data_IF_992268628288
#
_entry.id   IF_992268628288
#
_cell.length_a   1.000
_cell.length_b   1.000
_cell.length_c   1.000
_cell.angle_alpha   90.00
_cell.angle_beta   90.00
_cell.angle_gamma   90.00
#
_symmetry.space_group_name_H-M   'P 1'
#
loop_
_entity.id
_entity.type
_entity.pdbx_description
1 polymer ?
#
# COMPACT_ATOMS: atom_id res chain seq x y z
N UNK A 1 -12.20 -19.83 -49.62
CA UNK A 1 -12.53 -20.09 -48.21
C UNK A 1 -12.11 -19.07 -47.27
N UNK A 2 -13.57 -18.85 -46.69
CA UNK A 2 -13.75 -17.78 -45.74
C UNK A 2 -13.07 -18.27 -44.22
N UNK A 3 -12.08 -18.24 -43.49
CA UNK A 3 -11.85 -19.03 -42.52
C UNK A 3 -12.45 -17.65 -41.37
N UNK A 4 -13.37 -18.00 -40.28
CA UNK A 4 -14.03 -17.75 -39.39
C UNK A 4 -13.08 -17.38 -38.41
N UNK A 5 -12.53 -16.32 -37.80
CA UNK A 5 -11.78 -15.66 -36.78
C UNK A 5 -12.99 -16.24 -35.70
N UNK A 6 -13.16 -17.11 -34.89
CA UNK A 6 -13.99 -17.46 -33.91
C UNK A 6 -13.60 -16.36 -32.59
N UNK A 7 -14.09 -15.25 -32.44
CA UNK A 7 -13.86 -14.49 -31.41
C UNK A 7 -14.51 -15.16 -30.38
N UNK A 8 -13.23 -15.65 -29.44
CA UNK A 8 -13.92 -16.20 -27.87
C UNK A 8 -14.79 -15.39 -27.10
N UNK A 9 -15.48 -15.85 -26.83
CA UNK A 9 -16.51 -14.54 -25.72
C UNK A 9 -15.74 -14.22 -23.98
N UNK A 10 -15.91 -12.89 -24.03
CA UNK A 10 -15.91 -12.78 -22.77
C UNK A 10 -16.38 -13.63 -21.47
N UNK A 11 -15.36 -13.88 -20.82
CA UNK A 11 -15.51 -14.99 -19.57
C UNK A 11 -16.50 -14.72 -18.52
N UNK A 12 -17.79 -15.35 -18.24
CA UNK A 12 -18.53 -15.07 -17.73
C UNK A 12 -18.52 -14.41 -16.41
N UNK A 13 -18.77 -13.52 -15.67
CA UNK A 13 -19.00 -12.89 -14.64
C UNK A 13 -18.75 -14.06 -13.43
N UNK A 14 -19.47 -15.16 -13.19
CA UNK A 14 -19.11 -16.17 -12.57
C UNK A 14 -17.70 -16.81 -12.58
N UNK A 15 -17.53 -16.98 -13.84
CA UNK A 15 -16.03 -17.59 -14.01
C UNK A 15 -15.11 -16.77 -13.32
N UNK A 16 -14.71 -15.60 -13.36
CA UNK A 16 -14.34 -14.83 -12.77
C UNK A 16 -13.93 -14.94 -10.88
N UNK A 17 -15.26 -14.90 -10.52
CA UNK A 17 -15.20 -15.12 -8.73
C UNK A 17 -14.81 -16.16 -8.44
N UNK A 18 -14.79 -17.51 -9.15
CA UNK A 18 -14.16 -18.47 -8.84
C UNK A 18 -12.40 -19.20 -8.77
N UNK A 19 -12.13 -17.89 -9.29
CA UNK A 19 -10.63 -18.23 -9.40
C UNK A 19 -9.93 -16.94 -8.18
N UNK A 20 -9.25 -17.88 -6.99
CA UNK A 20 -8.61 -17.65 -6.21
C UNK A 20 -7.75 -16.67 -6.48
N UNK A 21 -7.78 -15.36 -5.26
CA UNK A 21 -6.64 -13.94 -5.45
C UNK A 21 -5.46 -14.79 -4.49
N UNK A 22 -4.52 -14.45 -5.84
CA UNK A 22 -2.95 -14.65 -5.42
C UNK A 22 -2.17 -13.17 -5.16
N UNK A 23 -1.42 -13.50 -4.05
CA UNK A 23 -1.10 -12.43 -3.53
C UNK A 23 0.59 -12.97 -3.70
N UNK A 24 1.52 -12.56 -5.04
CA UNK A 24 3.21 -12.31 -4.53
C UNK A 24 4.09 -11.24 -4.09
N UNK A 25 4.61 -11.50 -3.29
CA UNK A 25 6.12 -10.51 -2.99
C UNK A 25 7.18 -10.46 -3.44
N UNK A 26 8.14 -10.10 -4.13
CA UNK A 26 9.20 -10.17 -4.04
C UNK A 26 10.09 -9.38 -3.97
N UNK A 27 11.37 -9.70 -3.06
CA UNK A 27 12.93 -8.74 -3.08
C UNK A 27 13.98 -9.05 -3.74
N UNK A 28 15.08 -8.45 -3.70
CA UNK A 28 16.08 -9.10 -4.08
C UNK A 28 16.88 -8.40 -2.86
N UNK A 29 18.32 -8.81 -2.55
CA UNK A 29 19.32 -8.88 -1.45
C UNK A 29 20.27 -7.47 -1.89
N UNK A 30 20.30 -7.47 -3.22
CA UNK A 30 21.35 -6.74 -3.62
C UNK A 30 20.30 -5.27 -3.84
N UNK A 31 19.38 -5.43 -3.64
CA UNK A 31 18.10 -3.94 -3.72
C UNK A 31 18.01 -3.76 -2.76
N UNK A 32 18.09 -3.41 -0.80
CA UNK A 32 17.13 -3.00 0.08
C UNK A 32 16.59 -2.07 -0.26
N UNK A 33 15.66 -1.94 0.77
CA UNK A 33 14.07 -1.23 0.87
C UNK A 33 13.28 -1.11 -0.73
N UNK A 34 13.77 -2.32 -1.81
CA UNK A 34 12.52 -2.14 -2.78
C UNK A 34 11.82 -3.76 -2.87
N UNK A 35 10.73 -3.39 -2.73
CA UNK A 35 9.88 -4.67 -2.91
C UNK A 35 8.86 -4.71 -4.08
N UNK A 36 8.21 -5.72 -4.52
CA UNK A 36 7.28 -5.86 -5.37
C UNK A 36 6.02 -6.42 -5.04
N UNK A 37 5.27 -6.06 -4.53
CA UNK A 37 3.71 -7.05 -4.74
C UNK A 37 3.22 -6.98 -6.16
N UNK A 38 2.46 -8.03 -6.03
CA UNK A 38 1.78 -8.27 -7.14
C UNK A 38 0.26 -9.15 -6.95
N UNK A 39 -0.45 -8.72 -7.27
CA UNK A 39 -1.84 -8.93 -6.85
C UNK A 39 -2.50 -9.86 -8.16
N UNK A 40 -3.09 -11.28 -8.31
CA UNK A 40 -3.54 -11.52 -9.21
C UNK A 40 -5.32 -12.12 -8.62
N UNK A 41 -6.34 -11.83 -9.76
CA UNK A 41 -7.64 -12.16 -9.68
C UNK A 41 -8.32 -11.00 -8.22
N UNK A 42 -7.82 -9.84 -7.71
CA UNK A 42 -7.88 -8.97 -6.48
C UNK A 42 -9.41 -9.02 -6.69
N UNK A 43 -10.52 -9.01 -5.98
CA UNK A 43 -11.93 -8.99 -5.83
C UNK A 43 -12.21 -8.44 -4.52
N UNK A 44 -11.57 -8.06 -3.80
CA UNK A 44 -11.78 -7.59 -2.26
C UNK A 44 -11.61 -6.24 -2.25
N UNK A 45 -12.53 -5.42 -1.47
CA UNK A 45 -12.03 -4.09 -0.87
C UNK A 45 -10.91 -4.66 0.43
N UNK A 46 -9.73 -3.19 0.52
CA UNK A 46 -8.88 -3.62 1.54
C UNK A 46 -8.32 -2.02 1.80
N UNK A 47 -7.34 -2.11 2.74
CA UNK A 47 -7.04 -0.75 3.08
C UNK A 47 -5.64 -1.04 3.36
N UNK A 48 -4.55 0.03 3.32
CA UNK A 48 -3.22 0.20 3.80
C UNK A 48 -2.74 1.40 4.29
N UNK A 49 -1.70 0.73 5.36
CA UNK A 49 -1.06 1.85 5.92
C UNK A 49 0.51 1.88 5.06
N UNK A 50 1.22 3.13 4.59
CA UNK A 50 2.44 3.37 4.02
C UNK A 50 3.41 3.33 4.61
N UNK A 51 4.37 2.82 5.41
CA UNK A 51 5.78 2.59 6.12
C UNK A 51 6.44 3.41 5.04
N UNK A 52 6.35 3.20 3.59
CA UNK A 52 7.34 4.01 2.83
C UNK A 52 6.76 4.35 1.03
N UNK A 53 7.73 4.94 0.71
CA UNK A 53 6.50 5.43 -0.67
C UNK A 53 6.32 4.10 -1.65
N UNK A 54 4.80 4.21 -1.86
CA UNK A 54 4.08 3.10 -2.63
C UNK A 54 3.24 3.30 -3.57
N UNK A 55 3.74 2.31 -4.45
CA UNK A 55 3.34 2.79 -6.13
C UNK A 55 2.23 1.43 -6.60
N UNK A 56 0.71 1.84 -6.59
CA UNK A 56 0.50 0.86 -7.34
C UNK A 56 -0.39 1.01 -8.62
N UNK A 57 0.15 0.35 -9.39
CA UNK A 57 -0.54 0.47 -10.75
C UNK A 57 -1.52 -0.79 -11.32
N UNK A 58 -2.71 -0.52 -11.31
CA UNK A 58 -3.53 -1.62 -12.29
C UNK A 58 -3.00 -1.95 -13.68
N UNK A 59 -2.84 -3.50 -13.80
CA UNK A 59 -3.19 -3.86 -15.21
C UNK A 59 -4.17 -4.28 -15.74
N UNK A 60 -4.99 -4.86 -15.29
CA UNK A 60 -6.47 -5.17 -15.56
C UNK A 60 -7.32 -5.01 -14.72
N UNK A 61 -7.11 -4.74 -13.07
CA UNK A 61 -8.16 -4.35 -12.34
C UNK A 61 -8.25 -3.13 -12.39
N UNK A 62 -9.87 -2.75 -12.42
CA UNK A 62 -10.60 -1.68 -11.92
C UNK A 62 -11.00 -1.27 -10.59
N UNK A 63 -11.29 -0.73 -10.18
CA UNK A 63 -11.57 -0.21 -8.70
C UNK A 63 -12.52 1.37 -8.07
N UNK A 64 -12.41 1.27 -6.84
CA UNK A 64 -12.90 2.77 -6.50
C UNK A 64 -11.85 2.57 -5.45
N UNK A 65 -11.01 3.86 -5.23
CA UNK A 65 -10.20 3.95 -4.64
C UNK A 65 -10.35 5.10 -3.62
N UNK A 66 -9.60 5.42 -2.38
CA UNK A 66 -9.68 6.69 -1.65
C UNK A 66 -8.34 6.79 -0.98
N UNK A 67 -7.56 8.00 -1.03
CA UNK A 67 -6.76 8.16 -0.85
C UNK A 67 -6.34 9.86 -0.59
N UNK A 68 -5.93 10.20 0.52
CA UNK A 68 -5.91 11.87 0.45
C UNK A 68 -6.86 12.76 0.22
N UNK A 69 -7.83 12.35 1.23
CA UNK A 69 -9.50 12.62 1.43
C UNK A 69 -10.17 13.00 -0.47
N UNK A 70 -9.42 12.47 -1.41
CA UNK A 70 -10.05 12.17 -2.92
C UNK A 70 -10.20 11.00 -3.04
N UNK A 71 -11.24 10.68 -4.18
CA UNK A 71 -11.61 9.63 -4.55
C UNK A 71 -11.51 9.17 -6.01
N UNK A 72 -10.94 8.16 -6.05
CA UNK A 72 -10.09 8.31 -7.93
C UNK A 72 -11.20 6.34 -8.19
N UNK A 73 -11.30 6.81 -9.23
CA UNK A 73 -11.75 5.54 -10.26
C UNK A 73 -10.10 4.74 -11.00
N UNK A 74 -9.32 3.95 -10.32
CA UNK A 74 -8.16 3.20 -10.88
C UNK A 74 -8.57 2.40 -12.22
N UNK A 75 -7.62 2.29 -12.79
CA UNK A 75 -7.45 1.65 -14.38
C UNK A 75 -6.31 1.30 -14.49
N UNK A 76 -6.48 0.67 -15.76
CA UNK A 76 -4.82 0.15 -16.67
C UNK A 76 -4.27 1.88 -17.13
N UNK A 77 -3.10 2.25 -17.08
CA UNK A 77 -2.62 3.54 -17.16
C UNK A 77 -2.60 4.66 -15.61
N UNK A 78 -3.46 3.92 -14.55
CA UNK A 78 -3.32 4.68 -13.59
C UNK A 78 -2.40 3.86 -12.71
N UNK A 79 -1.68 5.58 -11.85
CA UNK A 79 -1.22 5.20 -9.98
C UNK A 79 -1.53 5.63 -9.03
N UNK A 80 -1.45 4.96 -8.07
CA UNK A 80 -1.48 5.62 -6.87
C UNK A 80 -0.05 5.81 -6.20
N UNK A 81 0.27 6.92 -5.96
CA UNK A 81 1.14 7.26 -5.16
C UNK A 81 0.70 7.59 -3.38
N UNK A 82 1.39 6.59 -2.21
CA UNK A 82 1.01 7.00 -1.03
C UNK A 82 2.54 7.03 -0.57
N UNK A 83 2.40 8.26 0.34
CA UNK A 83 3.97 8.46 0.84
C UNK A 83 4.04 7.44 2.09
N UNK A 84 4.88 8.11 3.22
CA UNK A 84 5.55 7.31 4.42
C UNK A 84 4.57 7.24 5.41
N UNK A 85 3.59 7.26 5.81
CA UNK A 85 2.32 7.63 6.84
C UNK A 85 0.92 8.11 6.47
N UNK A 86 1.04 7.61 5.17
CA UNK A 86 -0.52 7.72 4.30
C UNK A 86 -1.10 6.04 4.67
N UNK A 87 -2.62 6.29 4.03
CA UNK A 87 -3.41 5.71 4.36
C UNK A 87 -4.05 5.38 2.94
N UNK A 88 -4.50 4.26 2.29
CA UNK A 88 -4.95 4.17 0.96
C UNK A 88 -6.29 2.97 1.43
N UNK A 89 -7.45 3.21 0.88
CA UNK A 89 -8.20 2.33 0.81
C UNK A 89 -8.91 2.35 -0.55
N UNK A 90 -9.02 0.64 -1.30
CA UNK A 90 -9.54 -0.11 -2.03
C UNK A 90 -11.41 -0.15 -1.53
N UNK A 91 -12.29 0.81 -1.68
CA UNK A 91 -13.84 0.82 -1.33
C UNK A 91 -14.76 0.13 -2.14
N UNK A 92 -13.82 -0.13 -3.48
CA UNK A 92 -15.05 -1.31 -4.55
C UNK A 92 -14.20 -1.92 -5.31
N UNK A 93 -14.60 -3.15 -5.95
CA UNK A 93 -13.96 -3.51 -7.34
C UNK A 93 -14.74 -3.33 -7.89
N UNK A 94 -14.56 -3.41 -9.19
CA UNK A 94 -15.61 -2.95 -10.14
C UNK A 94 -14.87 -4.16 -11.11
N UNK A 95 -14.17 -4.08 -11.15
CA UNK A 95 -13.30 -5.59 -12.07
C UNK A 95 -12.38 -6.33 -11.43
N UNK A 96 -12.36 -7.67 -10.86
CA UNK A 96 -11.34 -8.10 -10.40
C UNK A 96 -10.39 -8.37 -11.68
N UNK A 97 -9.26 -8.76 -11.01
CA UNK A 97 -7.83 -8.22 -11.91
C UNK A 97 -6.55 -8.36 -11.52
N UNK A 98 -5.31 -7.88 -12.35
CA UNK A 98 -4.38 -8.02 -11.65
C UNK A 98 -3.90 -6.84 -11.38
N UNK A 99 -2.57 -6.50 -10.44
CA UNK A 99 -2.05 -4.88 -10.44
C UNK A 99 -1.06 -5.54 -9.55
N UNK A 100 -0.13 -4.27 -9.84
CA UNK A 100 1.28 -4.07 -8.94
C UNK A 100 1.62 -2.60 -8.06
N UNK A 101 2.11 -3.20 -6.95
CA UNK A 101 2.87 -2.55 -6.12
C UNK A 101 4.27 -2.56 -5.97
N UNK A 102 4.95 -1.31 -6.14
CA UNK A 102 5.90 -1.01 -5.97
C UNK A 102 6.48 -0.39 -4.61
N UNK A 103 7.26 -0.81 -3.59
CA UNK A 103 7.20 -0.10 -2.63
C UNK A 103 8.84 0.28 -2.28
N UNK A 104 9.37 1.30 -2.34
CA UNK A 104 10.94 1.78 -1.99
C UNK A 104 11.02 2.73 -0.73
N UNK A 105 11.33 2.52 0.22
CA UNK A 105 11.69 3.04 2.16
C UNK A 105 12.54 4.19 1.57
N UNK A 106 12.08 4.85 1.90
CA UNK A 106 12.61 6.43 1.80
C UNK A 106 14.33 6.33 2.25
N UNK A 107 14.96 5.61 2.79
CA UNK A 107 16.68 5.85 2.38
C UNK A 107 16.72 5.60 0.79
N UNK A 108 16.66 4.21 0.77
CA UNK A 108 16.64 3.90 -0.86
C UNK A 108 16.54 4.52 -1.84
N UNK A 109 15.30 5.47 -1.46
CA UNK A 109 14.57 6.48 -2.09
C UNK A 109 15.71 7.65 -2.44
N UNK A 110 15.99 8.14 -1.74
CA UNK A 110 16.85 8.92 -1.12
C UNK A 110 18.34 8.84 -1.83
N UNK A 111 18.91 7.44 -1.56
CA UNK A 111 20.21 7.07 -2.32
C UNK A 111 19.90 7.29 -3.47
N UNK A 112 18.61 6.81 -4.22
CA UNK A 112 18.61 6.73 -5.93
C UNK A 112 18.38 8.30 -6.62
N UNK A 113 18.21 9.27 -5.37
CA UNK A 113 17.67 10.73 -6.08
C UNK A 113 19.16 11.68 -5.33
N UNK A 114 20.80 11.05 -4.92
CA UNK A 114 21.14 11.69 -4.28
C UNK A 114 22.12 12.89 -5.49
N UNK A 115 21.29 13.24 -6.72
CA UNK A 115 22.16 13.72 -7.56
C UNK A 115 21.18 15.22 -8.03
N UNK A 116 20.43 15.13 -7.04
CA UNK A 116 18.80 16.17 -7.35
C UNK A 116 18.51 17.25 -5.84
N UNK A 117 19.41 17.04 -5.56
CA UNK A 117 19.90 18.35 -4.08
C UNK A 117 18.30 18.01 -3.20
N UNK A 118 17.45 16.99 -3.35
CA UNK A 118 16.26 16.94 -2.63
C UNK A 118 15.65 16.07 -2.00
N UNK A 119 15.69 16.10 -0.63
CA UNK A 119 15.29 15.26 0.33
C UNK A 119 14.11 14.57 0.75
N UNK A 120 14.23 12.88 0.62
CA UNK A 120 12.86 12.03 -0.22
C UNK A 120 11.77 12.48 0.70
N UNK A 121 11.96 13.18 1.83
CA UNK A 121 10.79 13.21 3.09
C UNK A 121 10.01 14.91 2.53
N UNK A 122 10.81 15.54 1.38
CA UNK A 122 10.19 16.62 1.19
C UNK A 122 9.17 16.50 -0.19
N UNK A 123 9.76 15.02 -0.84
CA UNK A 123 9.19 14.81 -1.76
C UNK A 123 7.65 14.95 -2.04
N UNK A 124 6.91 15.56 -2.58
CA UNK A 124 5.55 15.26 -3.02
C UNK A 124 4.79 15.02 -3.94
N UNK A 125 4.10 14.31 -4.49
CA UNK A 125 3.61 13.27 -5.70
C UNK A 125 2.32 13.36 -5.56
N UNK A 126 1.16 13.90 -6.52
CA UNK A 126 0.21 13.45 -6.57
C UNK A 126 -0.70 11.65 -6.09
N UNK A 127 -1.56 12.16 -5.33
CA UNK A 127 -2.26 10.90 -4.71
C UNK A 127 -2.81 10.34 -6.20
N UNK A 128 -3.51 10.47 -7.19
CA UNK A 128 -3.38 9.70 -7.96
C UNK A 128 -2.94 10.27 -9.39
N UNK A 129 -2.97 9.53 -10.71
CA UNK A 129 -2.21 10.34 -11.73
C UNK A 129 -2.82 9.73 -13.17
N UNK A 130 -3.08 9.88 -14.28
CA UNK A 130 -2.69 8.71 -15.43
C UNK A 130 -1.37 9.19 -15.66
N UNK A 131 -0.56 8.19 -15.96
CA UNK A 131 0.97 8.03 -16.25
C UNK A 131 0.83 7.92 -17.78
N UNK A 132 1.94 8.58 -18.41
CA UNK A 132 2.68 9.16 -19.99
C UNK A 132 2.40 7.26 -20.26
N UNK A 133 2.81 7.11 -21.64
CA UNK A 133 3.07 5.87 -21.76
C UNK A 133 4.58 5.56 -21.38
N UNK A 134 5.21 6.23 -21.67
CA UNK A 134 6.93 6.30 -20.75
C UNK A 134 6.85 5.92 -19.91
N UNK A 135 6.34 6.84 -18.47
CA UNK A 135 6.08 6.16 -17.35
C UNK A 135 5.85 4.65 -16.86
N UNK A 136 4.51 4.77 -17.68
CA UNK A 136 4.39 3.00 -17.81
C UNK A 136 5.28 2.08 -18.25
N UNK A 137 5.88 2.43 -19.09
CA UNK A 137 6.48 1.46 -19.76
C UNK A 137 7.95 1.09 -18.69
N UNK A 138 8.43 2.23 -18.28
CA UNK A 138 9.70 2.53 -16.93
C UNK A 138 8.93 1.51 -15.85
N UNK A 139 7.97 1.89 -15.31
CA UNK A 139 7.27 1.26 -14.21
C UNK A 139 6.95 -0.55 -14.50
N UNK A 140 6.76 -0.63 -15.59
CA UNK A 140 6.78 -2.24 -15.93
C UNK A 140 7.92 -2.96 -15.72
N UNK A 141 8.53 -1.74 -15.96
CA UNK A 141 10.07 -2.46 -16.56
C UNK A 141 11.14 -3.04 -15.76
N UNK A 142 10.53 -2.08 -13.89
CA UNK A 142 10.85 -2.57 -12.93
C UNK A 142 10.33 -3.60 -12.22
N UNK A 143 8.51 -3.96 -12.89
CA UNK A 143 8.51 -4.71 -12.40
C UNK A 143 8.86 -6.27 -13.46
N UNK A 144 9.59 -6.04 -14.04
CA UNK A 144 9.72 -7.45 -15.15
C UNK A 144 11.07 -7.78 -14.75
N UNK A 145 11.90 -6.89 -13.93
CA UNK A 145 13.30 -6.96 -13.44
C UNK A 145 13.90 -7.28 -12.14
N UNK A 146 12.62 -6.99 -12.12
CA UNK A 146 12.66 -7.56 -10.15
C UNK A 146 12.46 -9.33 -9.98
N UNK A 147 12.22 -9.71 -11.36
CA UNK A 147 12.15 -10.78 -11.07
C UNK A 147 13.33 -11.58 -10.83
N UNK A 148 13.78 -12.78 -10.44
CA UNK A 148 14.97 -13.62 -10.89
C UNK A 148 16.00 -13.71 -12.20
N UNK A 149 16.86 -13.47 -12.81
CA UNK A 149 17.59 -13.58 -13.69
C UNK A 149 18.14 -12.10 -14.37
N UNK A 150 17.71 -10.93 -13.80
CA UNK A 150 18.37 -9.87 -14.44
C UNK A 150 19.54 -9.20 -13.15
N UNK A 151 20.81 -8.49 -14.00
CA UNK A 151 21.84 -8.15 -12.42
C UNK A 151 21.22 -7.10 -11.71
N UNK A 152 21.93 -6.96 -10.93
CA UNK A 152 21.93 -5.74 -9.89
C UNK A 152 21.21 -4.33 -10.61
N UNK A 153 22.18 -4.22 -11.85
CA UNK A 153 22.86 -2.83 -12.18
C UNK A 153 21.54 -2.51 -13.33
N UNK A 154 20.87 -3.94 -14.02
CA UNK A 154 19.95 -3.39 -14.73
C UNK A 154 18.56 -3.14 -13.93
N UNK A 155 18.39 -4.00 -12.81
CA UNK A 155 17.41 -3.06 -11.68
C UNK A 155 17.86 -1.73 -11.49
N UNK A 156 18.59 -1.43 -11.09
CA UNK A 156 18.63 -0.12 -10.32
C UNK A 156 19.10 0.90 -11.46
N UNK A 157 19.43 0.53 -12.64
CA UNK A 157 19.29 1.20 -13.81
C UNK A 157 17.41 1.65 -14.02
N UNK A 158 16.47 0.82 -13.82
CA UNK A 158 15.24 0.69 -14.12
C UNK A 158 14.59 1.54 -12.49
N UNK A 159 14.94 1.58 -11.53
CA UNK A 159 14.33 1.95 -10.32
C UNK A 159 14.93 3.68 -10.78
N UNK A 160 15.94 3.71 -11.38
CA UNK A 160 16.61 5.44 -11.16
C UNK A 160 15.26 6.14 -12.78
N UNK A 161 15.74 5.03 -13.62
CA UNK A 161 14.92 5.92 -15.17
C UNK A 161 13.12 5.77 -14.35
N UNK A 162 12.53 5.09 -13.76
CA UNK A 162 11.30 5.35 -13.25
C UNK A 162 11.77 6.08 -12.72
N UNK A 163 12.20 6.69 -11.34
CA UNK A 163 12.22 7.76 -10.35
C UNK A 163 11.82 9.47 -10.92
N UNK A 164 13.10 9.01 -11.74
CA UNK A 164 13.39 10.32 -13.16
C UNK A 164 11.66 10.51 -13.48
N UNK A 165 11.43 9.51 -14.56
CA UNK A 165 10.06 9.70 -15.19
C UNK A 165 9.12 10.41 -13.80
N UNK A 166 9.01 9.70 -12.97
CA UNK A 166 7.98 9.80 -11.95
C UNK A 166 8.33 11.12 -11.35
N UNK A 167 9.08 12.17 -11.03
CA UNK A 167 9.27 13.32 -10.70
C UNK A 167 8.97 14.31 -11.50
N UNK A 168 9.22 13.89 -13.39
CA UNK A 168 9.14 14.86 -13.79
C UNK A 168 7.35 15.19 -13.92
N UNK A 169 6.63 13.59 -14.17
CA UNK A 169 5.05 14.12 -14.46
C UNK A 169 4.56 14.24 -12.77
N UNK A 170 4.77 13.40 -11.62
CA UNK A 170 3.88 13.19 -10.80
C UNK A 170 4.27 14.34 -9.61
N UNK A 171 5.30 14.89 -9.93
CA UNK A 171 5.53 15.94 -8.56
C UNK A 171 4.63 17.13 -8.61
N UNK A 172 4.04 17.70 -7.40
CA UNK A 172 3.05 18.08 -7.04
C UNK A 172 3.90 19.14 -7.19
N UNK A 173 3.25 20.87 -7.10
CA UNK A 173 4.11 21.68 -7.09
C UNK A 173 3.66 22.20 -5.48
N UNK A 174 4.69 23.32 -5.01
CA UNK A 174 4.30 23.74 -3.57
C UNK A 174 2.99 24.60 -3.67
N UNK A 175 1.30 24.12 -3.46
CA UNK A 175 0.41 24.90 -2.99
C UNK A 175 0.77 25.55 -1.77
N UNK A 176 0.61 26.80 -1.28
CA UNK A 176 0.71 27.53 -0.96
C UNK A 176 -0.53 27.30 0.61
N UNK A 177 0.12 26.54 1.50
CA UNK A 177 -0.93 26.66 3.00
C UNK A 177 -1.78 27.03 2.77
N UNK A 178 -3.18 26.20 2.76
CA UNK A 178 -4.29 26.54 2.84
C UNK A 178 -4.92 26.82 4.07
N UNK A 179 -4.78 28.47 4.47
CA UNK A 179 -5.02 28.81 5.94
C UNK A 179 -6.02 28.54 6.44
N UNK A 180 -6.35 27.80 6.87
CA UNK A 180 -7.75 27.00 7.80
C UNK A 180 -7.19 26.56 8.82
N UNK A 181 -7.11 26.43 9.79
CA UNK A 181 -7.01 25.91 11.06
C UNK A 181 -8.08 25.06 11.06
N UNK A 182 -9.16 24.41 10.63
CA UNK A 182 -9.95 24.03 11.59
C UNK A 182 -9.76 23.27 12.42
N UNK A 183 -10.14 23.40 13.96
CA UNK A 183 -9.91 23.25 14.91
C UNK A 183 -10.24 21.37 14.79
N UNK A 184 -11.58 20.94 14.08
CA UNK A 184 -11.70 20.05 14.21
C UNK A 184 -10.64 19.13 12.79
N UNK A 185 -10.09 19.55 12.28
CA UNK A 185 -8.70 19.16 11.67
C UNK A 185 -7.52 18.90 12.85
N UNK A 186 -7.51 19.79 13.48
CA UNK A 186 -6.40 19.71 14.42
C UNK A 186 -6.52 18.56 15.79
N UNK A 187 -8.00 18.74 16.19
CA UNK A 187 -8.60 16.88 16.43
C UNK A 187 -8.06 15.98 16.26
N UNK A 188 -8.52 15.56 14.82
CA UNK A 188 -8.33 14.18 14.47
C UNK A 188 -6.77 13.88 14.07
N UNK A 189 -6.09 14.94 13.73
CA UNK A 189 -4.53 15.04 13.76
C UNK A 189 -3.95 14.73 15.43
N UNK A 190 -4.46 15.19 16.21
CA UNK A 190 -3.67 14.92 17.46
C UNK A 190 -4.11 13.82 18.16
N UNK A 191 -5.40 12.75 17.69
CA UNK A 191 -5.84 11.56 17.84
C UNK A 191 -4.99 10.37 16.99
N UNK A 192 -4.30 10.86 15.97
CA UNK A 192 -3.54 10.34 14.64
C UNK A 192 -1.99 10.33 15.95
N UNK A 193 -1.76 11.09 16.14
CA UNK A 193 -0.51 11.41 16.87
C UNK A 193 -0.49 10.35 18.06
N UNK A 194 -1.69 10.70 19.13
CA UNK A 194 -1.28 9.55 20.26
C UNK A 194 -1.54 8.51 19.87
N UNK A 195 -2.35 7.97 18.42
CA UNK A 195 -2.13 6.49 17.61
C UNK A 195 -1.08 5.84 16.98
N UNK A 196 0.22 6.83 17.12
CA UNK A 196 1.10 6.84 16.75
C UNK A 196 2.44 6.49 17.51
N UNK A 197 2.26 7.49 19.38
CA UNK A 197 2.92 7.51 19.99
C UNK A 197 2.75 6.02 20.80
N UNK A 198 1.45 5.90 20.79
CA UNK A 198 1.60 4.48 21.60
C UNK A 198 0.83 3.16 20.67
N UNK A 199 1.94 2.44 19.96
CA UNK A 199 2.26 1.51 18.83
C UNK A 199 1.56 0.03 19.39
N UNK A 200 1.93 -0.27 20.73
CA UNK A 200 1.81 -1.25 21.55
C UNK A 200 0.22 -1.64 22.13
N UNK A 201 0.54 -0.35 22.97
CA UNK A 201 -1.01 -0.29 23.53
C UNK A 201 -2.28 -0.35 22.76
N UNK A 202 -3.41 -0.78 24.15
CA UNK A 202 -5.07 -0.70 23.63
C UNK A 202 -5.32 0.56 24.05
N UNK A 203 -5.56 1.61 23.32
CA UNK A 203 -5.91 2.96 23.62
C UNK A 203 -7.44 3.29 23.23
N UNK A 204 -7.66 3.17 24.87
CA UNK A 204 -9.67 3.88 24.83
C UNK A 204 -9.90 4.98 24.13
N UNK A 205 -10.60 4.84 23.07
CA UNK A 205 -11.34 6.07 21.91
C UNK A 205 -11.97 7.07 23.19
N UNK A 206 -12.14 7.01 24.29
CA UNK A 206 -12.97 7.39 25.26
C UNK A 206 -11.70 8.64 25.84
N UNK A 207 -10.60 7.57 26.33
CA UNK A 207 -9.42 8.73 26.82
C UNK A 207 -8.71 9.70 25.97
N UNK A 208 -9.01 9.13 24.60
CA UNK A 208 -8.12 10.09 23.56
C UNK A 208 -9.17 11.08 23.17
N UNK A 209 -10.46 10.90 23.31
CA UNK A 209 -11.58 12.15 22.76
C UNK A 209 -11.28 13.21 24.07
N UNK A 210 -11.31 12.75 25.22
CA UNK A 210 -11.20 13.28 26.67
C UNK A 210 -9.55 14.28 26.18
N UNK A 211 -8.72 13.79 25.62
CA UNK A 211 -7.30 14.15 25.56
C UNK A 211 -7.17 15.30 24.76
N UNK A 212 -8.09 15.38 23.64
CA UNK A 212 -7.56 16.65 22.15
C UNK A 212 -9.39 16.84 22.77
N UNK A 213 -10.35 17.30 23.75
CA UNK A 213 -11.35 17.50 24.35
C UNK A 213 -12.25 17.82 23.03
N UNK A 214 -12.82 16.79 22.86
CA UNK A 214 -14.05 16.36 21.79
C UNK A 214 -14.72 15.07 22.72
N UNK A 215 -15.84 14.86 22.14
CA UNK A 215 -16.79 13.86 22.45
C UNK A 215 -16.26 12.58 22.10
N UNK A 216 -16.47 11.42 22.49
CA UNK A 216 -16.09 10.15 21.40
C UNK A 216 -16.78 9.95 20.27
N UNK A 217 -17.73 10.03 20.31
CA UNK A 217 -18.80 10.12 18.85
C UNK A 217 -17.80 10.94 17.81
N UNK A 218 -17.72 12.47 18.36
CA UNK A 218 -16.89 13.38 17.52
C UNK A 218 -15.49 13.02 16.96
N UNK A 219 -14.71 12.48 18.16
CA UNK A 219 -13.43 11.96 17.75
C UNK A 219 -13.51 11.12 16.44
N UNK A 220 -14.63 9.64 17.48
CA UNK A 220 -14.99 8.74 15.39
C UNK A 220 -15.27 9.47 14.48
N UNK A 221 -16.51 10.71 14.52
CA UNK A 221 -16.44 11.00 13.35
C UNK A 221 -15.83 11.42 12.15
N UNK A 222 -14.67 12.67 13.63
CA UNK A 222 -13.67 13.59 12.48
C UNK A 222 -12.75 12.57 12.57
N UNK A 223 -12.58 11.70 12.72
CA UNK A 223 -10.91 11.01 12.54
C UNK A 223 -11.48 10.26 11.40
N UNK A 224 -12.97 9.57 11.25
CA UNK A 224 -13.09 8.81 10.18
C UNK A 224 -13.14 9.84 8.41
N UNK A 225 -13.77 11.02 9.06
CA UNK A 225 -13.58 11.84 7.86
C UNK A 225 -12.57 11.97 7.12
N UNK A 226 -11.54 12.03 8.08
CA UNK A 226 -10.11 12.80 7.85
C UNK A 226 -8.76 11.65 7.28
N UNK A 227 -9.42 10.61 7.78
CA UNK A 227 -8.67 9.66 7.45
C UNK A 227 -9.19 8.59 6.60
N UNK A 228 -10.19 8.62 6.61
CA UNK A 228 -11.50 7.11 5.85
C UNK A 228 -11.44 6.02 6.84
N UNK A 229 -10.84 5.80 8.03
CA UNK A 229 -11.12 4.47 8.45
C UNK A 229 -11.23 5.05 10.38
N UNK A 230 -11.78 4.19 10.66
CA UNK A 230 -12.08 4.29 12.40
C UNK A 230 -10.33 4.35 12.86
N UNK A 231 -10.49 5.34 14.06
CA UNK A 231 -9.47 4.69 15.10
C UNK A 231 -8.70 3.90 15.05
N UNK A 232 -9.63 2.94 15.40
CA UNK A 232 -8.90 1.48 16.13
C UNK A 232 -8.90 0.82 14.75
N UNK A 233 -9.37 0.82 13.47
CA UNK A 233 -8.99 0.03 12.00
C UNK A 233 -7.35 0.75 11.71
N UNK A 234 -7.74 1.93 11.84
CA UNK A 234 -6.16 3.03 11.81
C UNK A 234 -5.14 2.28 12.06
N UNK A 235 -5.59 2.57 13.51
CA UNK A 235 -3.76 1.43 14.60
C UNK A 235 -3.69 0.14 13.94
N UNK A 236 -4.91 -0.52 13.61
CA UNK A 236 -4.29 -1.80 13.65
C UNK A 236 -3.53 -1.82 12.17
N UNK A 237 -3.91 -1.01 10.81
CA UNK A 237 -2.94 -0.55 10.24
C UNK A 237 -1.76 -0.24 10.19
N UNK A 238 -1.64 0.75 10.84
CA UNK A 238 -0.13 1.07 11.40
C UNK A 238 0.83 0.08 11.91
N UNK A 239 0.36 -1.03 13.20
CA UNK A 239 0.73 -2.25 13.35
C UNK A 239 1.15 -3.20 11.77
N UNK A 240 0.06 -3.12 11.43
CA UNK A 240 0.78 -4.16 10.55
C UNK A 240 1.15 -4.17 9.56
N UNK A 241 1.52 -2.63 9.09
CA UNK A 241 2.42 -2.09 8.34
C UNK A 241 4.17 -2.20 8.77
N UNK A 242 4.06 -1.74 10.14
CA UNK A 242 5.24 -1.88 11.14
C UNK A 242 5.98 -2.97 11.09
N UNK A 243 4.91 -4.13 11.50
CA UNK A 243 5.65 -5.81 11.58
C UNK A 243 5.61 -5.87 10.04
N UNK A 244 4.98 -5.74 9.33
CA UNK A 244 5.62 -5.80 7.63
C UNK A 244 6.85 -5.68 7.80
N UNK A 245 6.86 -4.10 8.14
CA UNK A 245 8.68 -4.10 8.05
C UNK A 245 10.05 -4.17 8.97
N UNK A 246 9.39 -4.83 9.78
CA UNK A 246 10.29 -5.18 10.54
C UNK A 246 10.78 -6.84 10.54
N UNK A 247 9.79 -7.48 9.86
CA UNK A 247 9.78 -8.58 8.86
C UNK A 247 10.84 -8.65 8.11
N UNK A 248 10.29 -8.00 7.08
CA UNK A 248 11.38 -7.40 6.01
C UNK A 248 12.96 -7.25 6.61
N UNK A 249 13.11 -6.70 7.81
CA UNK A 249 14.31 -6.18 8.27
C UNK A 249 14.99 -7.52 9.24
N UNK A 250 14.03 -8.71 8.63
CA UNK A 250 14.54 -10.19 9.60
C UNK A 250 14.25 -10.52 10.97
N UNK A 251 13.04 -9.46 11.54
CA UNK A 251 12.99 -10.05 12.86
C UNK A 251 12.06 -11.00 12.70
N UNK A 252 12.25 -11.98 13.91
CA UNK A 252 11.47 -12.94 14.15
C UNK A 252 9.79 -13.18 14.31
N UNK A 253 9.00 -13.26 13.77
CA UNK A 253 7.42 -13.07 13.70
C UNK A 253 7.27 -13.23 15.52
N UNK A 254 7.33 -14.23 16.31
CA UNK A 254 6.94 -13.99 17.85
C UNK A 254 7.47 -12.77 18.50
N UNK A 255 8.89 -11.96 17.86
CA UNK A 255 9.60 -10.69 18.51
C UNK A 255 8.11 -9.62 18.41
N UNK A 256 8.32 -9.35 16.71
CA UNK A 256 7.50 -8.81 16.21
C UNK A 256 5.87 -8.28 16.47
N UNK A 257 5.46 -9.47 17.22
CA UNK A 257 4.00 -9.70 17.70
C UNK A 257 3.88 -8.91 19.09
N UNK A 258 4.88 -9.20 20.09
CA UNK A 258 4.82 -8.40 20.85
C UNK A 258 5.45 -6.97 21.22
N UNK A 259 6.22 -6.97 19.89
CA UNK A 259 6.33 -5.38 20.01
C UNK A 259 6.03 -4.27 19.26
N UNK A 260 4.94 -4.94 18.55
CA UNK A 260 4.01 -4.15 17.45
C UNK A 260 2.26 -4.15 18.36
N UNK A 261 2.04 -4.90 19.87
CA UNK A 261 0.96 -4.71 20.44
C UNK A 261 -0.43 -5.82 19.82
N UNK A 262 0.68 -6.82 19.23
CA UNK A 262 -0.60 -7.86 19.15
C UNK A 262 -0.20 -8.98 20.50
N UNK A 263 -1.41 -9.42 20.63
CA UNK A 263 -1.35 -10.42 21.87
C UNK A 263 -0.64 -11.48 21.79
N UNK A 264 -0.88 -12.27 20.86
CA UNK A 264 0.26 -12.89 20.43
C UNK A 264 0.58 -13.50 19.26
N UNK A 265 1.37 -14.43 18.83
CA UNK A 265 1.88 -14.62 17.08
C UNK A 265 0.70 -15.08 16.34
N UNK A 266 -0.23 -15.65 16.77
CA UNK A 266 -1.77 -16.42 16.03
C UNK A 266 -2.60 -14.91 15.76
N UNK A 267 -2.32 -13.84 16.62
CA UNK A 267 -3.68 -13.06 16.36
C UNK A 267 -2.60 -11.83 15.26
N UNK A 268 -1.51 -11.78 15.32
CA UNK A 268 -0.52 -10.61 14.46
C UNK A 268 -1.09 -11.98 12.98
N UNK A 269 -0.73 -13.25 13.27
CA UNK A 269 -1.07 -14.15 11.67
C UNK A 269 -2.55 -13.82 10.88
N UNK A 270 -3.33 -13.93 12.48
CA UNK A 270 -4.70 -13.89 11.58
C UNK A 270 -4.96 -12.25 10.99
N UNK A 271 -4.25 -11.35 11.40
CA UNK A 271 -4.53 -9.80 10.65
C UNK A 271 -3.77 -10.37 9.59
N UNK A 272 -2.70 -9.94 9.85
CA UNK A 272 -1.78 -10.30 8.66
C UNK A 272 -2.39 -11.08 7.42
N UNK A 273 -2.35 -12.12 7.39
CA UNK A 273 -2.86 -13.14 6.59
C UNK A 273 -4.40 -12.51 5.62
N UNK A 274 -4.77 -12.04 6.37
CA UNK A 274 -6.09 -10.90 6.18
C UNK A 274 -6.27 -9.83 5.32
N UNK A 275 -4.91 -9.56 5.39
CA UNK A 275 -4.28 -8.03 5.03
C UNK A 275 -3.78 -8.81 3.39
N UNK A 276 -2.71 -9.03 3.97
CA UNK A 276 -1.21 -9.35 3.07
C UNK A 276 -1.60 -10.43 2.09
N UNK A 277 -2.54 -11.63 2.62
CA UNK A 277 -2.84 -12.89 2.21
C UNK A 277 -1.22 -13.78 2.18
N UNK A 278 -0.95 -13.82 3.00
CA UNK A 278 0.26 -14.37 3.61
C UNK A 278 0.26 -14.59 4.90
N UNK A 279 1.13 -15.56 5.68
CA UNK A 279 1.78 -15.62 7.08
C UNK A 279 2.89 -14.82 6.93
N UNK A 280 3.17 -14.15 8.21
CA UNK A 280 4.01 -13.80 8.54
C UNK A 280 5.36 -14.46 8.27
N UNK A 281 5.67 -15.59 8.83
CA UNK A 281 6.42 -16.47 8.89
C UNK A 281 7.07 -16.59 7.01
N UNK A 282 5.69 -16.57 5.76
CA UNK A 282 6.13 -16.97 5.11
C UNK A 282 6.65 -15.39 4.39
N UNK A 283 5.88 -14.12 4.74
CA UNK A 283 6.40 -13.08 4.03
C UNK A 283 7.82 -12.72 4.57
N UNK A 284 8.48 -13.24 5.79
CA UNK A 284 9.88 -13.06 5.90
C UNK A 284 10.81 -13.81 5.28
N UNK A 285 10.15 -14.84 4.30
CA UNK A 285 11.49 -15.47 3.66
C UNK A 285 11.36 -15.32 2.95
N UNK A 286 10.53 -14.23 1.93
CA UNK A 286 10.40 -13.64 0.60
C UNK A 286 11.93 -12.33 0.48
N UNK A 287 12.51 -12.74 -0.39
CA UNK A 287 14.36 -12.23 -0.70
C UNK A 287 15.03 -13.66 -0.31
N UNK A 288 14.84 -14.77 0.31
CA UNK A 288 15.75 -15.63 0.64
C UNK A 288 15.05 -17.14 0.36
N UNK A 289 14.08 -16.90 -0.52
CA UNK A 289 13.64 -17.99 -1.64
C UNK A 289 13.01 -16.69 -2.72
N UNK A 290 12.80 -17.14 -4.39
CA UNK A 290 12.55 -16.01 -4.76
C UNK A 290 11.24 -15.62 -5.36
N UNK A 291 10.22 -16.65 -4.43
CA UNK A 291 8.55 -16.36 -4.60
C UNK A 291 7.72 -17.02 -3.46
N UNK A 292 6.61 -16.12 -3.06
CA UNK A 292 6.20 -17.01 -2.42
C UNK A 292 4.57 -16.57 -3.07
N UNK A 293 3.65 -17.96 -2.70
CA UNK A 293 2.31 -17.55 -3.11
C UNK A 293 1.62 -17.59 -1.94
N UNK A 294 0.24 -17.05 -1.65
CA UNK A 294 -0.55 -17.16 -1.16
C UNK A 294 -1.70 -17.86 -1.34
N UNK A 295 -2.21 -18.74 -0.35
CA UNK A 295 -3.14 -19.56 -0.05
C UNK A 295 -4.54 -19.04 -0.15
N UNK A 296 -5.73 -19.78 -0.44
CA UNK A 296 -7.11 -19.35 -0.23
C UNK A 296 -7.37 -18.13 1.19
N UNK A 297 -7.27 -17.21 0.55
CA UNK A 297 -8.13 -15.77 1.32
C UNK A 297 -9.98 -16.11 1.05
N UNK A 298 -10.62 -15.85 2.24
CA UNK A 298 -12.11 -16.06 2.15
C UNK A 298 -12.34 -14.97 2.16
N UNK A 299 -13.07 -14.49 1.06
CA UNK A 299 -13.95 -12.56 1.06
C UNK A 299 -15.07 -12.86 2.31
N UNK A 300 -14.94 -12.27 3.45
CA UNK A 300 -16.03 -11.66 4.32
C UNK A 300 -15.59 -10.40 4.18
N UNK A 301 -16.70 -9.57 3.67
CA UNK A 301 -16.80 -8.20 4.04
C UNK A 301 -16.61 -7.60 5.36
N UNK A 302 -15.70 -7.01 5.64
CA UNK A 302 -15.12 -6.32 7.13
C UNK A 302 -14.91 -4.69 6.81
N UNK A 303 -16.34 -4.15 6.51
CA UNK A 303 -16.31 -2.63 6.23
C UNK A 303 -17.67 -2.81 7.22
N UNK A 304 -17.45 -2.55 8.60
CA UNK A 304 -18.25 -2.51 9.89
C UNK A 304 -18.03 -1.07 10.36
#
# INVERSE_FOLDING_TARGET
MTGEATLAAPASRRDAADRREIVSFQRRGELPGVEVRSLENSARAFHGYSTDFEFFAPRTWHGEVWHRRQHAVMRPGSVLCAHPGEVFLVRRVLEPGTGNFLTIDARALHEYLCEHERPAKELRLRAFATMSSTLEQRLHEVFRLVRPGPSALEIQTAIVEFIRGMMAELLEEPSAPTAGSDAALSAAERVRECLHDDTSGTIDLATLAKQVGVSRYQALRLFKRRYGLPPHTYQLSVRLALAQKALREGHPPVQVAAQYGFVDQSHLTRHFKRLLGVTPAQYARVGKRSRVRAGRITARSSLG
#
